data_IF_527980651006
#
_entry.id   IF_527980651006
#
_cell.length_a   1.000
_cell.length_b   1.000
_cell.length_c   1.000
_cell.angle_alpha   90.00
_cell.angle_beta   90.00
_cell.angle_gamma   90.00
#
_symmetry.space_group_name_H-M   'P 1'
#
loop_
_entity.id
_entity.type
_entity.pdbx_description
1 polymer ?
#
# COMPACT_ATOMS: atom_id res chain seq x y z
N UNK A 1 2.79 -15.38 19.44
CA UNK A 1 1.96 -14.53 19.94
C UNK A 1 3.06 -13.33 19.54
N UNK A 2 1.82 -11.89 18.67
CA UNK A 2 2.07 -10.73 18.89
C UNK A 2 2.53 -9.92 19.72
N UNK A 3 3.85 -9.51 20.31
CA UNK A 3 4.06 -7.95 21.42
C UNK A 3 3.37 -7.66 20.90
N UNK A 4 3.19 -6.13 21.99
CA UNK A 4 3.04 -4.43 21.75
C UNK A 4 3.98 -3.87 20.93
N UNK A 5 5.23 -4.57 21.47
CA UNK A 5 6.49 -3.52 21.09
C UNK A 5 6.93 -4.56 19.33
N UNK A 6 5.92 -5.33 18.68
CA UNK A 6 5.96 -5.65 17.07
C UNK A 6 5.78 -4.64 16.46
N UNK A 7 4.66 -3.88 17.21
CA UNK A 7 4.15 -2.39 16.20
C UNK A 7 4.19 -1.12 16.40
N UNK A 8 5.01 -0.39 15.28
CA UNK A 8 5.55 0.87 15.82
C UNK A 8 5.27 1.62 14.93
N UNK A 9 4.39 2.86 15.57
CA UNK A 9 4.18 4.07 14.86
C UNK A 9 4.85 5.27 14.57
N UNK A 10 5.20 6.15 13.45
CA UNK A 10 5.79 7.12 13.25
C UNK A 10 5.26 8.11 12.81
N UNK A 11 5.10 9.07 13.45
CA UNK A 11 4.26 10.16 12.88
C UNK A 11 5.60 11.22 11.80
N UNK A 12 5.34 11.72 10.40
CA UNK A 12 6.39 12.53 9.93
C UNK A 12 6.06 13.98 10.53
N UNK A 13 7.24 14.32 11.69
CA UNK A 13 7.53 15.76 11.95
C UNK A 13 8.37 16.51 10.73
N UNK A 14 8.62 16.09 9.41
CA UNK A 14 9.40 17.17 8.34
C UNK A 14 8.03 17.11 7.28
N UNK A 15 8.81 17.19 6.08
CA UNK A 15 7.83 17.96 4.65
C UNK A 15 7.78 16.56 3.96
N UNK A 16 7.19 16.51 2.98
CA UNK A 16 6.70 15.33 1.85
C UNK A 16 7.94 15.32 1.09
N UNK A 17 9.12 16.16 0.66
CA UNK A 17 10.39 16.11 0.27
C UNK A 17 11.27 15.90 1.59
N UNK A 18 11.05 15.63 2.37
CA UNK A 18 12.10 15.46 4.10
C UNK A 18 11.43 14.90 4.89
N UNK A 19 11.35 13.91 5.20
CA UNK A 19 10.64 13.18 6.04
C UNK A 19 11.19 13.05 7.09
N UNK A 20 10.79 13.31 8.33
CA UNK A 20 11.47 13.11 9.46
C UNK A 20 10.75 12.43 10.71
N UNK A 21 10.74 11.25 10.67
CA UNK A 21 9.89 9.94 11.37
C UNK A 21 10.10 10.28 12.85
N UNK A 22 9.11 10.19 13.40
CA UNK A 22 9.00 10.54 15.03
C UNK A 22 8.12 9.73 15.73
N UNK A 23 9.27 8.48 16.10
CA UNK A 23 8.35 7.11 16.48
C UNK A 23 7.29 7.90 18.03
N UNK A 24 6.28 7.16 17.76
CA UNK A 24 5.72 7.00 19.31
C UNK A 24 5.82 6.13 20.15
N UNK A 25 6.22 6.74 21.50
CA UNK A 25 7.20 5.44 22.06
C UNK A 25 6.04 5.75 23.63
N UNK A 26 6.15 6.71 23.83
CA UNK A 26 5.06 6.78 25.64
C UNK A 26 3.63 7.08 25.35
N UNK A 27 3.27 6.06 24.32
CA UNK A 27 1.45 5.46 24.28
C UNK A 27 1.10 4.81 25.03
N UNK A 28 0.25 4.35 25.51
CA UNK A 28 -0.14 3.21 26.63
C UNK A 28 -1.57 2.81 25.18
N UNK A 29 -2.10 3.22 24.20
CA UNK A 29 -2.68 2.16 23.05
C UNK A 29 -2.06 2.15 21.98
N UNK A 30 -2.48 1.21 21.37
CA UNK A 30 -1.90 0.96 20.11
C UNK A 30 -2.93 0.27 19.40
N UNK A 31 -4.24 0.93 19.66
CA UNK A 31 -5.29 0.20 18.78
C UNK A 31 -5.93 1.07 17.67
N UNK A 32 -5.52 0.00 16.28
CA UNK A 32 -5.68 0.15 15.05
C UNK A 32 -7.47 -0.34 14.70
N UNK A 33 -8.21 0.95 14.80
CA UNK A 33 -9.44 0.79 14.12
C UNK A 33 -9.76 0.74 12.46
N UNK A 34 -10.17 -0.23 12.32
CA UNK A 34 -10.25 -0.20 10.37
C UNK A 34 -11.38 0.48 10.27
N UNK A 35 -12.35 0.66 10.99
CA UNK A 35 -13.56 1.34 10.48
C UNK A 35 -14.57 0.93 9.16
N UNK A 36 -14.87 -0.23 8.91
CA UNK A 36 -15.19 -0.35 7.85
C UNK A 36 -16.46 -0.10 6.90
N UNK A 37 -16.46 0.40 5.81
CA UNK A 37 -17.95 1.47 4.90
C UNK A 37 -17.89 0.34 3.97
N UNK A 38 -19.34 0.04 4.34
CA UNK A 38 -20.06 -1.04 3.92
C UNK A 38 -21.38 -0.59 3.39
N UNK A 39 -21.35 -0.94 2.02
CA UNK A 39 -22.86 -0.94 0.70
C UNK A 39 -23.83 -2.25 1.29
N UNK A 40 -24.98 -2.03 1.25
CA UNK A 40 -26.02 -2.81 0.91
C UNK A 40 -26.50 -2.81 -0.33
N UNK A 41 -26.79 -4.04 -1.04
CA UNK A 41 -27.50 -4.16 -2.17
C UNK A 41 -29.03 -4.91 -1.96
N UNK A 42 -30.05 -4.56 -2.40
CA UNK A 42 -31.19 -5.26 -2.46
C UNK A 42 -31.77 -4.95 -3.76
N UNK A 43 -31.22 -6.61 -4.53
CA UNK A 43 -32.24 -6.52 -5.92
C UNK A 43 -32.99 -7.34 -5.93
N UNK A 44 -34.37 -6.90 -6.61
CA UNK A 44 -35.05 -7.55 -6.79
C UNK A 44 -35.23 -9.25 -7.03
N UNK A 45 -34.35 -9.43 -7.47
CA UNK A 45 -33.57 -10.98 -8.10
C UNK A 45 -33.04 -11.74 -6.94
N UNK A 46 -32.84 -11.18 -5.60
CA UNK A 46 -32.30 -11.83 -4.94
C UNK A 46 -33.27 -12.17 -3.60
N UNK A 47 -32.87 -13.16 -3.17
CA UNK A 47 -34.24 -13.61 -1.84
C UNK A 47 -33.46 -12.99 -0.91
N UNK A 48 -31.90 -12.44 -0.33
CA UNK A 48 -31.94 -11.19 0.84
C UNK A 48 -31.23 -10.42 0.36
N UNK A 49 -30.62 -9.20 1.36
CA UNK A 49 -29.98 -8.75 0.76
C UNK A 49 -28.01 -8.85 1.17
N UNK A 50 -27.14 -8.64 -0.01
CA UNK A 50 -26.16 -8.38 0.13
C UNK A 50 -25.17 -7.19 0.66
N UNK A 51 -24.29 -7.44 1.77
CA UNK A 51 -23.48 -6.67 2.07
C UNK A 51 -22.20 -6.50 1.72
N UNK A 52 -21.67 -5.44 0.87
CA UNK A 52 -20.05 -5.33 0.64
C UNK A 52 -19.55 -4.31 1.25
N UNK A 53 -18.15 -4.68 1.82
CA UNK A 53 -17.29 -3.60 2.38
C UNK A 53 -16.86 -2.55 0.89
N UNK A 54 -17.10 -1.55 0.86
CA UNK A 54 -16.76 -0.23 0.23
C UNK A 54 -15.26 -0.41 0.25
N UNK A 55 -14.80 0.35 1.37
CA UNK A 55 -13.28 0.63 2.14
C UNK A 55 -12.99 0.42 3.56
N UNK A 56 -12.29 0.46 3.91
CA UNK A 56 -11.96 1.01 5.17
C UNK A 56 -11.32 2.37 5.17
N UNK A 57 -11.98 3.10 6.49
CA UNK A 57 -10.90 4.24 7.46
C UNK A 57 -10.51 4.25 8.09
N UNK A 58 -9.27 3.88 8.39
CA UNK A 58 -8.39 3.19 9.83
C UNK A 58 -8.57 4.51 10.82
N UNK A 59 -8.22 4.50 11.64
CA UNK A 59 -8.19 5.96 12.72
C UNK A 59 -7.38 5.08 14.00
N UNK A 60 -6.76 5.73 14.91
CA UNK A 60 -5.69 5.53 16.07
C UNK A 60 -6.22 6.59 16.70
N UNK A 61 -6.63 6.02 18.20
CA UNK A 61 -6.34 7.12 19.48
C UNK A 61 -5.19 7.10 19.97
N UNK A 62 -4.32 8.00 20.23
CA UNK A 62 -2.91 7.79 20.95
C UNK A 62 -2.82 8.64 21.93
N UNK A 63 -3.36 8.20 23.30
CA UNK A 63 -2.89 8.77 24.55
C UNK A 63 -1.28 9.00 24.83
N UNK A 64 -0.55 9.46 24.72
CA UNK A 64 0.87 10.04 24.63
C UNK A 64 1.29 10.86 26.17
N UNK A 65 1.99 10.07 26.89
CA UNK A 65 2.45 10.47 28.10
C UNK A 65 3.48 11.87 27.72
N UNK A 66 3.46 12.78 28.88
CA UNK A 66 3.85 14.44 28.64
C UNK A 66 5.07 13.82 29.20
N UNK A 67 6.45 13.57 28.28
CA UNK A 67 7.78 14.06 28.41
C UNK A 67 8.44 14.75 27.58
N UNK A 68 8.98 16.37 28.59
CA UNK A 68 9.81 17.18 28.24
C UNK A 68 11.30 16.31 27.05
N UNK A 69 10.70 16.73 25.86
CA UNK A 69 12.16 16.26 24.74
C UNK A 69 12.17 15.12 23.77
N UNK A 70 11.06 14.56 24.77
CA UNK A 70 10.82 13.32 23.92
C UNK A 70 10.06 13.65 22.23
N UNK A 71 10.41 13.29 21.42
CA UNK A 71 10.34 14.12 19.75
C UNK A 71 8.84 13.89 19.46
N UNK A 72 8.12 12.60 19.53
CA UNK A 72 6.63 12.32 19.87
C UNK A 72 5.73 13.75 20.56
N UNK A 73 6.02 13.73 21.77
CA UNK A 73 5.39 14.59 22.63
C UNK A 73 5.35 16.20 22.18
N UNK A 74 6.65 16.44 22.13
CA UNK A 74 7.23 17.90 21.40
C UNK A 74 6.49 18.18 20.03
N UNK A 75 6.39 17.16 18.86
CA UNK A 75 5.49 17.21 17.84
C UNK A 75 3.78 17.63 18.12
N UNK A 76 3.38 16.39 18.80
CA UNK A 76 1.97 16.68 19.55
C UNK A 76 1.73 18.00 19.80
N UNK A 77 2.35 17.86 20.81
CA UNK A 77 2.21 19.29 21.41
C UNK A 77 2.68 21.16 20.89
N UNK A 78 3.13 20.75 20.21
CA UNK A 78 3.29 21.87 18.95
C UNK A 78 1.95 22.41 18.11
N UNK A 79 1.30 21.16 17.67
CA UNK A 79 -0.15 21.01 17.18
C UNK A 79 -1.19 21.62 17.98
N UNK A 80 -1.06 20.81 18.90
CA UNK A 80 -1.82 21.75 20.13
C UNK A 80 -1.29 22.87 20.42
N UNK A 81 -0.21 23.53 20.47
CA UNK A 81 -0.39 24.92 21.09
C UNK A 81 -0.42 26.01 20.10
N UNK A 82 -0.26 25.72 19.31
CA UNK A 82 -0.70 26.45 17.54
C UNK A 82 -1.97 26.00 17.45
N UNK A 83 -2.75 25.44 17.93
CA UNK A 83 -3.73 24.86 17.39
C UNK A 83 -4.45 24.59 15.80
N UNK A 84 -3.60 23.47 15.39
CA UNK A 84 -3.26 23.44 14.16
C UNK A 84 -4.75 22.62 13.26
N UNK A 85 -4.95 23.57 12.56
CA UNK A 85 -5.90 23.23 11.52
C UNK A 85 -5.77 23.47 9.93
N UNK A 86 -6.49 22.78 8.85
CA UNK A 86 -6.40 23.01 7.65
C UNK A 86 -5.20 22.13 7.45
N UNK A 87 -4.45 22.70 6.40
CA UNK A 87 -2.97 21.63 5.76
C UNK A 87 -1.74 21.46 7.35
N UNK A 88 -1.97 22.73 8.49
CA UNK A 88 -1.03 22.56 9.32
C UNK A 88 -1.62 21.04 10.48
N UNK A 89 -3.04 20.63 10.35
CA UNK A 89 -3.30 19.37 10.98
C UNK A 89 -2.75 18.12 10.55
N UNK A 90 -2.10 18.23 9.43
CA UNK A 90 -2.01 16.97 7.97
C UNK A 90 -0.43 16.58 8.57
N UNK A 91 -0.38 15.61 8.43
CA UNK A 91 1.01 14.50 8.80
C UNK A 91 1.11 13.18 7.96
N UNK A 92 2.01 12.55 7.21
CA UNK A 92 2.12 10.77 7.38
C UNK A 92 2.21 9.86 8.68
N UNK A 93 1.67 9.08 8.60
CA UNK A 93 1.94 8.13 9.77
C UNK A 93 2.30 6.71 8.88
N UNK A 94 3.34 6.47 9.46
CA UNK A 94 3.65 5.06 9.28
C UNK A 94 3.91 3.65 10.00
N UNK A 95 2.94 3.18 9.83
CA UNK A 95 3.26 1.56 10.76
C UNK A 95 4.01 0.92 10.43
N UNK A 96 4.93 0.35 11.11
CA UNK A 96 5.72 -0.96 10.79
C UNK A 96 5.29 -2.09 11.78
N UNK A 97 5.23 -3.39 11.02
CA UNK A 97 4.58 -4.35 11.77
C UNK A 97 5.83 -5.38 11.42
N UNK A 98 6.80 -5.01 12.83
CA UNK A 98 8.10 -6.07 13.18
C UNK A 98 7.66 -7.89 13.58
N UNK A 99 7.93 -8.49 12.40
CA UNK A 99 8.04 -9.78 12.70
C UNK A 99 8.28 -10.85 13.63
N UNK A 100 8.01 -12.00 14.19
CA UNK A 100 9.22 -12.56 14.98
C UNK A 100 10.45 -13.00 14.71
N UNK A 101 10.80 -12.45 13.48
CA UNK A 101 11.78 -13.11 12.59
C UNK A 101 12.91 -12.61 12.44
N UNK A 102 13.71 -12.21 12.58
CA UNK A 102 14.93 -11.24 12.52
C UNK A 102 14.92 -11.10 10.73
N UNK A 103 13.98 -10.02 10.02
CA UNK A 103 14.18 -10.05 8.83
C UNK A 103 14.70 -8.71 8.49
N UNK A 104 15.19 -8.32 7.33
CA UNK A 104 16.04 -7.34 7.40
C UNK A 104 15.32 -6.04 6.76
N UNK A 105 13.47 -6.13 6.72
CA UNK A 105 13.06 -5.76 5.94
C UNK A 105 11.27 -6.17 6.32
N UNK A 106 10.44 -5.49 7.05
CA UNK A 106 9.57 -5.03 7.74
C UNK A 106 8.21 -4.89 6.97
N UNK A 107 7.28 -5.46 6.85
CA UNK A 107 5.88 -5.00 6.63
C UNK A 107 5.49 -3.71 6.92
N UNK A 108 5.34 -2.51 6.49
CA UNK A 108 4.33 -1.53 6.93
C UNK A 108 3.59 -0.95 6.18
N UNK A 109 2.84 0.26 6.70
CA UNK A 109 2.31 0.73 5.89
C UNK A 109 2.29 2.53 6.11
N UNK A 110 2.30 2.92 4.83
CA UNK A 110 2.33 4.54 5.28
C UNK A 110 0.81 5.28 4.48
N UNK A 111 1.14 6.34 4.82
CA UNK A 111 -0.61 6.95 4.63
C UNK A 111 -0.76 8.13 5.06
N UNK A 112 -1.11 9.31 4.33
CA UNK A 112 -1.28 10.72 5.46
C UNK A 112 -2.53 10.34 5.70
N UNK A 113 -2.52 11.24 6.55
CA UNK A 113 -3.25 11.17 7.97
C UNK A 113 -3.67 12.79 8.64
N UNK A 114 -5.05 13.03 9.31
CA UNK A 114 -5.31 14.13 10.02
C UNK A 114 -4.65 13.61 11.37
N UNK A 115 -4.38 14.68 12.11
CA UNK A 115 -3.73 14.69 13.40
C UNK A 115 -4.67 15.90 14.03
N UNK A 116 -5.97 15.12 15.28
CA UNK A 116 -6.82 15.78 15.89
C UNK A 116 -5.88 16.08 17.57
N UNK A 117 -6.16 16.80 17.88
CA UNK A 117 -5.55 16.81 19.17
C UNK A 117 -7.01 17.71 20.18
N UNK A 118 -7.34 16.02 20.64
CA UNK A 118 -8.39 15.89 21.57
C UNK A 118 -8.95 16.60 22.45
N UNK A 119 -7.68 16.64 23.41
CA UNK A 119 -7.63 17.09 25.09
C UNK A 119 -5.93 16.67 25.51
N UNK A 120 -5.42 17.73 26.08
CA UNK A 120 -4.23 17.62 26.95
C UNK A 120 -5.10 17.14 28.50
N UNK A 121 -4.56 16.76 29.51
CA UNK A 121 -4.63 16.74 30.55
C UNK A 121 -3.19 16.43 31.32
N UNK A 122 -3.29 17.48 32.55
CA UNK A 122 -1.89 17.69 33.00
C UNK A 122 -1.69 17.24 34.41
N UNK A 123 -2.75 16.74 35.03
CA UNK A 123 -3.26 16.09 36.40
C UNK A 123 -2.63 14.68 36.06
N UNK A 124 -2.98 13.85 34.70
CA UNK A 124 -2.68 12.60 34.56
C UNK A 124 -1.39 12.75 33.59
N UNK A 125 -0.70 13.79 33.16
CA UNK A 125 0.56 13.85 32.22
C UNK A 125 -0.08 13.63 30.95
N UNK A 126 -1.28 13.44 30.25
CA UNK A 126 -1.16 12.70 28.92
C UNK A 126 -1.46 14.25 28.00
N UNK A 127 -1.17 13.86 26.82
CA UNK A 127 -1.79 14.58 25.40
C UNK A 127 -2.57 13.38 24.76
N UNK A 128 -3.56 13.50 24.57
CA UNK A 128 -4.37 12.29 23.59
C UNK A 128 -4.77 12.81 22.35
N UNK A 129 -4.44 12.32 20.98
CA UNK A 129 -4.53 12.80 19.57
C UNK A 129 -5.20 11.78 19.03
N UNK A 130 -6.44 12.04 18.37
CA UNK A 130 -6.66 11.18 17.65
C UNK A 130 -6.17 10.87 16.15
N UNK A 131 -6.02 10.07 15.26
CA UNK A 131 -5.25 10.18 13.95
C UNK A 131 -5.79 9.11 13.20
N UNK A 132 -6.60 9.99 12.21
CA UNK A 132 -7.43 9.54 10.84
C UNK A 132 -6.61 9.59 9.51
N UNK A 133 -6.80 8.48 9.05
CA UNK A 133 -6.13 8.24 7.86
C UNK A 133 -7.18 9.10 6.53
N UNK A 134 -6.14 9.61 5.77
CA UNK A 134 -6.56 10.08 4.55
C UNK A 134 -6.33 9.89 3.32
N UNK A 135 -7.23 9.55 2.73
CA UNK A 135 -6.58 8.53 1.16
C UNK A 135 -5.90 7.41 1.39
N UNK A 136 -5.16 6.97 0.40
CA UNK A 136 -5.02 5.42 0.07
C UNK A 136 -3.74 5.18 1.15
N UNK A 137 -4.03 3.94 1.54
CA UNK A 137 -3.05 3.29 2.18
C UNK A 137 -1.72 2.76 1.57
N UNK A 138 -0.93 2.86 1.71
CA UNK A 138 0.51 2.45 0.77
C UNK A 138 0.81 1.41 1.33
N UNK A 139 0.88 0.30 0.74
CA UNK A 139 1.69 -0.81 1.51
C UNK A 139 2.96 -1.21 1.05
N UNK A 140 3.76 -1.57 2.09
CA UNK A 140 5.20 -1.74 1.35
C UNK A 140 6.12 -2.52 2.46
N UNK A 141 7.38 -2.21 2.25
CA UNK A 141 8.11 -2.65 3.47
C UNK A 141 9.35 -1.62 4.34
N UNK A 142 9.69 -1.70 5.55
CA UNK A 142 11.03 -0.88 6.24
C UNK A 142 11.63 -1.27 6.49
N UNK A 143 13.20 -0.60 5.82
CA UNK A 143 14.61 -1.13 6.47
C UNK A 143 14.95 0.11 7.78
N UNK A 144 15.39 -0.18 8.26
CA UNK A 144 16.16 0.62 9.76
C UNK A 144 17.54 0.39 9.57
N UNK A 145 17.74 2.08 8.38
CA UNK A 145 19.24 2.26 8.40
C UNK A 145 19.53 3.16 9.22
N UNK A 146 20.29 3.14 9.99
CA UNK A 146 21.07 4.58 10.71
C UNK A 146 20.11 4.80 12.04
N UNK A 147 19.33 3.68 12.43
CA UNK A 147 18.27 3.89 13.27
C UNK A 147 16.91 4.36 12.82
N UNK A 148 17.34 5.19 12.11
CA UNK A 148 15.84 5.67 11.33
C UNK A 148 14.75 4.83 9.89
N UNK A 149 13.47 4.64 10.25
CA UNK A 149 12.94 3.85 8.96
C UNK A 149 12.81 4.49 7.35
N UNK A 150 13.12 3.48 6.83
CA UNK A 150 13.27 3.86 5.18
C UNK A 150 12.14 2.62 4.78
N UNK A 151 11.23 3.72 4.28
CA UNK A 151 9.70 2.97 3.76
C UNK A 151 10.14 2.79 1.98
N UNK A 152 9.70 1.38 2.01
CA UNK A 152 9.76 1.08 0.22
C UNK A 152 8.24 0.48 -0.07
N UNK A 153 7.81 1.26 -0.81
CA UNK A 153 6.53 0.59 -1.29
C UNK A 153 6.31 0.01 -1.85
N UNK A 154 5.58 -1.31 -1.90
CA UNK A 154 4.77 -2.22 -2.89
C UNK A 154 4.60 -1.76 -4.25
N UNK A 155 5.38 -1.54 -5.02
CA UNK A 155 5.15 -0.91 -5.99
C UNK A 155 4.03 -1.97 -6.76
N UNK A 156 2.82 -1.57 -6.82
CA UNK A 156 1.82 -1.70 -7.75
C UNK A 156 1.53 -0.67 -8.89
N UNK A 157 2.55 -0.42 -9.25
CA UNK A 157 2.55 0.62 -10.39
C UNK A 157 2.63 -0.94 -11.73
N UNK A 158 1.47 -0.57 -12.37
CA UNK A 158 1.16 -1.42 -13.18
C UNK A 158 2.16 -0.55 -14.52
N UNK A 159 2.54 -1.16 -15.65
CA UNK A 159 3.22 -0.66 -16.51
C UNK A 159 2.82 -1.29 -18.00
N UNK A 160 2.61 -0.73 -18.89
CA UNK A 160 2.56 -1.24 -20.01
C UNK A 160 3.65 -2.66 -20.53
N UNK A 161 3.19 -3.71 -20.75
CA UNK A 161 3.85 -5.20 -21.11
C UNK A 161 3.31 -5.46 -22.29
N UNK A 162 4.16 -5.86 -23.33
CA UNK A 162 3.85 -6.23 -24.52
C UNK A 162 4.47 -7.83 -24.96
N UNK A 163 3.08 -8.58 -24.98
CA UNK A 163 3.34 -9.82 -25.71
C UNK A 163 3.08 -9.75 -27.12
N UNK A 164 4.21 -10.49 -28.06
CA UNK A 164 4.11 -10.56 -29.30
C UNK A 164 4.08 -12.22 -29.42
N UNK A 165 3.05 -12.28 -30.61
CA UNK A 165 3.04 -13.74 -31.16
C UNK A 165 3.56 -14.20 -32.08
N UNK A 166 3.99 -14.96 -32.07
CA UNK A 166 5.08 -15.51 -33.67
C UNK A 166 4.97 -16.60 -33.86
N UNK A 167 5.23 -17.22 -35.28
CA UNK A 167 5.21 -18.46 -35.75
C UNK A 167 7.12 -19.19 -35.76
N UNK A 168 7.77 -18.31 -36.26
CA UNK A 168 8.70 -18.35 -36.30
C UNK A 168 10.40 -17.24 -35.24
N UNK A 169 9.74 -17.21 -34.52
CA UNK A 169 10.43 -15.59 -33.85
C UNK A 169 10.18 -14.24 -34.45
N UNK A 170 10.04 -14.32 -35.86
CA UNK A 170 9.95 -13.46 -36.86
C UNK A 170 9.16 -12.68 -37.17
N UNK A 171 7.53 -13.96 -37.53
CA UNK A 171 6.86 -13.73 -38.35
C UNK A 171 5.38 -13.37 -37.33
N UNK A 172 4.47 -12.60 -37.44
CA UNK A 172 3.68 -12.07 -35.99
C UNK A 172 2.43 -12.70 -36.28
N UNK A 173 1.71 -12.63 -35.69
CA UNK A 173 0.70 -13.86 -35.56
C UNK A 173 -0.41 -13.08 -35.50
N UNK A 174 -1.46 -12.22 -35.95
CA UNK A 174 -2.17 -11.78 -35.64
C UNK A 174 -3.86 -12.36 -35.62
N UNK A 175 -4.60 -11.37 -34.75
CA UNK A 175 -5.76 -12.52 -34.16
C UNK A 175 -5.18 -13.69 -33.20
N UNK A 176 -4.37 -14.02 -32.53
CA UNK A 176 -4.19 -14.54 -31.43
C UNK A 176 -4.59 -14.48 -30.24
N UNK A 177 -5.03 -14.90 -29.24
CA UNK A 177 -5.86 -15.06 -27.84
C UNK A 177 -4.52 -15.16 -26.61
N UNK A 178 -4.05 -14.13 -26.49
CA UNK A 178 -3.31 -14.01 -25.24
C UNK A 178 -3.55 -13.80 -23.86
N UNK A 179 -3.41 -14.76 -23.09
CA UNK A 179 -3.69 -14.86 -21.55
C UNK A 179 -2.65 -14.49 -20.18
N UNK A 180 -3.02 -13.76 -19.75
CA UNK A 180 -2.27 -13.42 -18.41
C UNK A 180 -3.45 -13.15 -16.75
N UNK A 181 -3.30 -13.92 -16.30
CA UNK A 181 -3.86 -13.66 -15.15
C UNK A 181 -5.33 -13.73 -14.79
N UNK A 182 -5.84 -14.60 -16.28
CA UNK A 182 -7.22 -14.80 -16.27
C UNK A 182 -8.03 -13.52 -17.71
N UNK A 183 -6.96 -12.78 -18.23
CA UNK A 183 -7.37 -11.65 -18.62
C UNK A 183 -6.98 -12.03 -19.97
N UNK A 184 -7.93 -11.93 -21.38
CA UNK A 184 -7.94 -12.16 -22.25
C UNK A 184 -7.53 -10.66 -23.35
N UNK A 185 -6.48 -10.76 -24.25
CA UNK A 185 -6.17 -9.91 -25.18
C UNK A 185 -6.16 -10.57 -26.54
N UNK A 186 -6.75 -10.07 -27.88
CA UNK A 186 -6.15 -10.52 -29.26
C UNK A 186 -5.25 -9.37 -29.91
N UNK A 187 -4.15 -10.40 -30.05
CA UNK A 187 -3.02 -9.24 -31.15
C UNK A 187 -3.26 -8.84 -32.28
N UNK A 188 -2.60 -7.82 -32.38
CA UNK A 188 -3.17 -6.79 -33.93
C UNK A 188 -2.61 -7.34 -34.65
N UNK A 189 -2.45 -6.42 -35.85
CA UNK A 189 -1.91 -6.86 -37.32
C UNK A 189 -0.01 -6.93 -37.04
N UNK A 190 0.20 -7.01 -36.28
CA UNK A 190 1.96 -6.99 -36.11
C UNK A 190 2.02 -8.31 -35.27
N UNK A 191 0.72 -8.91 -34.63
CA UNK A 191 1.19 -10.22 -33.42
C UNK A 191 1.21 -9.44 -31.71
N UNK A 192 0.80 -7.92 -31.94
CA UNK A 192 0.93 -7.45 -30.44
C UNK A 192 0.18 -7.24 -29.34
N UNK A 193 0.15 -7.81 -28.23
CA UNK A 193 -1.12 -7.48 -27.28
C UNK A 193 -0.58 -7.13 -26.01
N UNK A 194 -0.76 -6.22 -25.60
CA UNK A 194 -0.94 -4.90 -24.61
C UNK A 194 -1.68 -5.27 -23.39
N UNK A 195 -0.69 -5.48 -22.33
CA UNK A 195 -1.00 -5.87 -21.08
C UNK A 195 -0.65 -4.59 -20.05
N UNK A 196 -1.26 -4.08 -18.84
CA UNK A 196 -0.82 -3.18 -17.97
C UNK A 196 -0.23 -4.39 -16.70
N UNK A 197 0.84 -4.46 -16.17
CA UNK A 197 1.36 -5.55 -15.58
C UNK A 197 1.99 -4.61 -14.30
N UNK A 198 1.86 -5.88 -12.60
CA UNK A 198 2.70 -5.16 -12.18
C UNK A 198 4.11 -5.11 -12.17
N UNK A 199 5.28 -4.66 -11.96
CA UNK A 199 6.65 -4.72 -11.89
C UNK A 199 7.21 -5.33 -10.97
N UNK A 200 8.14 -6.75 -10.68
CA UNK A 200 8.82 -7.55 -10.19
C UNK A 200 7.67 -8.87 -10.10
N UNK A 201 6.20 -8.52 -10.37
CA UNK A 201 5.63 -10.09 -10.21
C UNK A 201 5.91 -11.51 -11.35
N UNK A 202 5.45 -11.89 -11.05
CA UNK A 202 6.15 -13.70 -11.90
C UNK A 202 4.36 -13.50 -12.32
N UNK A 203 4.14 -13.87 -13.81
CA UNK A 203 3.07 -13.93 -14.64
C UNK A 203 3.23 -15.46 -15.57
N UNK A 204 1.74 -16.62 -15.37
CA UNK A 204 1.89 -17.26 -15.99
C UNK A 204 1.23 -16.91 -17.86
N UNK A 205 1.85 -16.53 -18.60
CA UNK A 205 2.04 -16.19 -19.97
C UNK A 205 1.39 -16.84 -21.05
N UNK A 206 0.46 -17.18 -21.50
CA UNK A 206 0.01 -17.77 -22.32
C UNK A 206 -0.63 -17.37 -23.91
N UNK A 207 -0.04 -18.00 -25.07
CA UNK A 207 -1.14 -17.53 -26.11
C UNK A 207 -1.48 -18.49 -27.18
N UNK A 208 -2.37 -18.39 -28.11
CA UNK A 208 -3.13 -19.53 -28.74
C UNK A 208 -3.55 -18.92 -30.22
N UNK A 209 -3.45 -19.56 -31.24
CA UNK A 209 -4.49 -19.74 -32.44
C UNK A 209 -5.10 -20.80 -33.18
N UNK A 210 -5.85 -21.10 -33.00
CA UNK A 210 -7.15 -22.64 -33.55
C UNK A 210 -6.37 -23.58 -33.03
N UNK A 211 -4.98 -24.32 -33.15
CA UNK A 211 -4.37 -25.47 -32.50
C UNK A 211 -2.74 -24.83 -32.32
N UNK A 212 -2.43 -24.17 -32.55
CA UNK A 212 -0.99 -23.56 -32.45
C UNK A 212 -1.19 -22.78 -30.80
N UNK A 213 -0.16 -23.42 -30.25
CA UNK A 213 0.22 -22.87 -28.40
C UNK A 213 1.36 -22.54 -28.07
N UNK A 214 1.60 -21.62 -26.95
CA UNK A 214 2.92 -21.65 -26.70
C UNK A 214 2.81 -20.70 -25.14
N UNK A 215 3.66 -21.09 -24.21
CA UNK A 215 3.29 -20.29 -22.87
C UNK A 215 4.64 -20.37 -22.17
N UNK A 216 4.90 -19.24 -21.66
CA UNK A 216 5.84 -18.82 -20.47
C UNK A 216 6.10 -18.41 -18.95
N UNK A 217 6.02 -18.82 -18.46
CA UNK A 217 6.64 -17.83 -16.87
C UNK A 217 7.74 -16.69 -16.94
N UNK A 218 7.40 -15.94 -16.58
CA UNK A 218 8.23 -14.65 -16.44
C UNK A 218 7.57 -13.84 -15.71
N UNK A 219 8.88 -13.45 -14.94
CA UNK A 219 9.03 -11.92 -14.15
C UNK A 219 9.12 -10.66 -14.68
N UNK A 220 7.55 -10.03 -15.02
CA UNK A 220 7.69 -8.57 -15.88
C UNK A 220 8.41 -7.67 -15.19
N UNK A 221 9.16 -6.83 -15.89
CA UNK A 221 9.70 -5.86 -15.72
C UNK A 221 9.58 -4.34 -16.66
N UNK A 222 9.79 -3.33 -15.95
CA UNK A 222 9.57 -2.00 -16.67
C UNK A 222 11.02 -1.72 -17.54
N UNK A 223 11.72 -2.10 -17.47
CA UNK A 223 13.18 -2.35 -18.02
C UNK A 223 12.75 -3.25 -19.31
N UNK A 224 12.59 -3.81 -19.13
CA UNK A 224 12.44 -5.16 -20.36
C UNK A 224 10.75 -5.41 -20.92
N UNK A 225 10.12 -4.57 -21.03
CA UNK A 225 8.59 -4.49 -21.12
C UNK A 225 8.06 -5.44 -22.32
N UNK A 226 8.44 -6.25 -22.68
CA UNK A 226 8.12 -7.56 -24.01
C UNK A 226 8.58 -8.65 -23.88
N UNK A 227 7.69 -9.75 -24.24
CA UNK A 227 7.96 -11.30 -24.23
C UNK A 227 7.73 -11.40 -25.38
N UNK A 228 8.37 -12.44 -26.29
CA UNK A 228 8.00 -12.67 -27.83
C UNK A 228 7.35 -14.75 -27.21
N UNK A 229 6.14 -15.42 -27.53
CA UNK A 229 5.94 -16.32 -28.04
C UNK A 229 5.44 -16.70 -29.01
N UNK A 230 6.37 -17.79 -29.46
CA UNK A 230 6.63 -18.85 -30.53
C UNK A 230 5.45 -19.93 -30.61
N UNK A 231 4.01 -19.52 -31.07
CA UNK A 231 3.39 -21.11 -31.33
C UNK A 231 3.36 -21.74 -32.48
N UNK A 232 2.96 -23.07 -31.75
CA UNK A 232 3.82 -24.37 -32.22
C UNK A 232 2.54 -25.13 -32.43
#
# INVERSE_FOLDING_TARGET
MIKKYHVALFLNGGTESALEWKQIKKSTDNTITMNAETQTFDYITDEAPTTEINRYAPSLSQPITMYKGEPDYEFVFDKFFNQAVGADAHSDILIVFYGADDSSAYKAWKASCILQIDNMNPVESTITATITFNGTTEKGTVEVIDGAPVFTGDTTTEFAYTVTATTDGETPIAGATVVIGGVEKTTDSEGKAVFYLINGKTYVIGAYKGTLEDSAVATVNSGSPTITLMLE
#
